data_IF_828121921138
#
_entry.id   IF_828121921138
#
_cell.length_a   1.000
_cell.length_b   1.000
_cell.length_c   1.000
_cell.angle_alpha   90.00
_cell.angle_beta   90.00
_cell.angle_gamma   90.00
#
_symmetry.space_group_name_H-M   'P 1'
#
loop_
_entity.id
_entity.type
_entity.pdbx_description
1 polymer ?
#
# COMPACT_ATOMS: atom_id res chain seq x y z
N UNK A 1 -9.67 -8.48 -21.12
CA UNK A 1 -9.06 -6.99 -20.53
C UNK A 1 -6.96 -7.93 -20.74
N UNK A 2 -6.54 -7.41 -21.90
CA UNK A 2 -5.21 -8.38 -21.73
C UNK A 2 -4.39 -6.83 -20.87
N UNK A 3 -3.52 -7.65 -20.19
CA UNK A 3 -2.37 -7.11 -19.09
C UNK A 3 -1.84 -5.71 -19.80
N UNK A 4 -1.49 -5.18 -21.15
CA UNK A 4 -0.99 -4.19 -21.62
C UNK A 4 -2.49 -3.46 -21.92
N UNK A 5 -3.12 -3.41 -22.16
CA UNK A 5 -4.55 -2.50 -21.82
C UNK A 5 -4.71 -1.65 -20.46
N UNK A 6 -4.24 -2.29 -19.49
CA UNK A 6 -4.70 -2.40 -17.81
C UNK A 6 -3.42 -1.45 -17.63
N UNK A 7 -2.21 -1.92 -18.31
CA UNK A 7 -1.25 -0.68 -18.39
C UNK A 7 -1.39 0.92 -18.20
N UNK A 8 -2.17 0.86 -19.40
CA UNK A 8 -2.77 2.04 -20.24
C UNK A 8 -3.95 3.03 -19.58
N UNK A 9 -4.09 2.22 -18.33
CA UNK A 9 -5.11 2.76 -17.28
C UNK A 9 -4.15 3.44 -16.44
N UNK A 10 -3.11 3.20 -15.97
CA UNK A 10 -2.38 4.04 -15.09
C UNK A 10 -1.43 5.02 -14.87
N UNK A 11 -2.46 6.03 -14.55
CA UNK A 11 -1.92 7.36 -14.55
C UNK A 11 -0.82 7.28 -13.42
N UNK A 12 0.10 8.01 -13.61
CA UNK A 12 1.28 9.32 -12.90
C UNK A 12 0.90 9.63 -11.79
N UNK A 13 1.23 9.89 -10.69
CA UNK A 13 1.09 11.11 -9.88
C UNK A 13 0.99 12.51 -10.33
N UNK A 14 0.29 13.00 -10.15
CA UNK A 14 0.42 14.47 -10.77
C UNK A 14 1.46 15.44 -10.32
N UNK A 15 2.83 16.40 -10.98
CA UNK A 15 3.38 16.99 -10.19
C UNK A 15 2.78 18.35 -9.91
N UNK A 16 1.86 18.86 -10.67
CA UNK A 16 1.13 19.82 -10.51
C UNK A 16 0.36 20.01 -8.96
N UNK A 17 -0.21 18.82 -8.90
CA UNK A 17 -0.88 18.60 -7.59
C UNK A 17 0.03 18.45 -6.19
N UNK A 18 1.32 17.99 -6.71
CA UNK A 18 2.43 17.99 -5.73
C UNK A 18 2.62 19.22 -4.86
N UNK A 19 3.14 20.30 -6.02
CA UNK A 19 3.17 21.24 -6.15
C UNK A 19 2.48 22.24 -5.08
N UNK A 20 1.38 22.15 -5.83
CA UNK A 20 -0.14 22.57 -4.76
C UNK A 20 -0.27 22.32 -3.38
N UNK A 21 0.11 21.45 -2.99
CA UNK A 21 0.36 20.15 -1.38
C UNK A 21 1.15 20.96 -0.98
N UNK A 22 2.40 21.13 -1.84
CA UNK A 22 3.87 21.58 -1.00
C UNK A 22 3.32 23.06 -0.72
N UNK A 23 3.13 24.05 -1.69
CA UNK A 23 2.69 25.53 -1.10
C UNK A 23 1.71 25.54 0.08
N UNK A 24 0.46 24.65 -0.09
CA UNK A 24 -0.34 24.39 0.94
C UNK A 24 0.25 24.35 2.34
N UNK A 25 1.26 23.06 1.95
CA UNK A 25 2.03 23.48 3.90
C UNK A 25 3.00 24.15 4.16
N UNK A 26 3.69 25.10 3.32
CA UNK A 26 4.33 26.24 3.68
C UNK A 26 3.39 27.35 4.37
N UNK A 27 2.34 27.56 4.27
CA UNK A 27 1.37 28.31 4.76
C UNK A 27 0.67 27.75 6.17
N UNK A 28 0.95 26.52 6.13
CA UNK A 28 0.74 26.13 7.85
C UNK A 28 1.73 26.34 8.94
N UNK A 29 1.15 26.46 10.21
CA UNK A 29 2.15 26.43 11.36
C UNK A 29 3.05 25.90 11.31
N UNK A 30 3.41 24.16 11.19
CA UNK A 30 4.27 23.22 11.36
C UNK A 30 5.15 23.61 10.13
N UNK A 31 6.42 23.78 10.29
CA UNK A 31 7.67 24.46 9.64
C UNK A 31 7.40 23.03 8.51
N UNK A 32 7.94 23.37 7.28
CA UNK A 32 8.30 22.31 6.46
C UNK A 32 9.37 21.43 6.57
N UNK A 33 8.87 20.18 6.75
CA UNK A 33 10.12 18.99 7.40
C UNK A 33 10.13 18.62 8.73
N UNK A 34 8.93 18.94 9.31
CA UNK A 34 9.02 19.02 10.56
C UNK A 34 8.37 17.63 11.18
N UNK A 35 7.77 17.16 9.91
CA UNK A 35 6.63 16.14 10.31
C UNK A 35 7.49 14.50 9.26
N UNK A 36 8.85 14.82 8.88
CA UNK A 36 9.73 14.01 8.22
C UNK A 36 8.90 13.05 7.48
N UNK A 37 8.97 11.65 6.75
CA UNK A 37 8.03 10.61 6.12
C UNK A 37 6.62 11.45 6.06
N UNK A 38 5.89 12.01 7.03
CA UNK A 38 4.92 12.68 7.06
C UNK A 38 4.56 13.46 6.02
N UNK A 39 5.37 14.70 5.54
CA UNK A 39 5.48 15.28 4.58
C UNK A 39 5.68 14.94 3.19
N UNK A 40 6.23 13.93 2.97
CA UNK A 40 6.24 13.85 1.87
C UNK A 40 5.44 12.51 1.53
N UNK A 41 4.48 11.76 2.40
CA UNK A 41 3.30 11.07 2.25
C UNK A 41 2.41 12.28 2.01
N UNK A 42 2.28 12.77 2.78
CA UNK A 42 1.03 14.08 2.61
C UNK A 42 0.85 14.20 0.92
N UNK A 43 1.97 14.85 0.43
CA UNK A 43 2.39 15.69 -0.85
C UNK A 43 2.28 14.06 -1.82
N UNK A 44 2.58 13.28 -1.84
CA UNK A 44 2.62 12.24 -2.66
C UNK A 44 1.28 11.61 -2.61
N UNK A 45 0.74 11.75 -2.45
CA UNK A 45 -0.99 11.42 -2.03
C UNK A 45 -1.84 12.33 -2.21
N UNK A 46 -1.76 13.38 -1.95
CA UNK A 46 -2.39 14.37 -2.77
C UNK A 46 -2.35 14.40 -4.28
N UNK A 47 -0.77 14.30 -5.15
CA UNK A 47 -0.57 13.83 -6.09
C UNK A 47 -1.30 12.58 -6.93
N UNK A 48 -1.55 11.40 -5.97
CA UNK A 48 -1.80 9.89 -6.08
C UNK A 48 -3.48 9.91 -6.37
N UNK A 49 -3.98 10.84 -5.66
CA UNK A 49 -5.65 11.20 -5.90
C UNK A 49 -5.67 12.64 -6.38
N UNK A 50 -4.94 13.19 -7.34
CA UNK A 50 -5.38 14.46 -7.47
C UNK A 50 -5.89 15.47 -6.47
N UNK A 51 -5.78 15.54 -5.13
CA UNK A 51 -6.60 16.24 -4.54
C UNK A 51 -5.68 17.05 -3.47
N UNK A 52 -6.06 18.41 -3.16
CA UNK A 52 -5.32 19.28 -2.07
C UNK A 52 -6.44 20.02 -1.50
N UNK A 53 -6.45 19.76 -0.12
CA UNK A 53 -6.29 18.69 1.24
C UNK A 53 -6.26 17.15 0.48
N UNK A 54 -5.31 16.26 0.31
CA UNK A 54 -5.33 15.01 1.12
C UNK A 54 -6.65 14.65 1.11
N UNK A 55 -7.54 13.57 0.70
CA UNK A 55 -8.76 12.87 1.12
C UNK A 55 -8.35 11.91 2.09
N UNK A 56 -8.85 11.65 3.22
CA UNK A 56 -8.30 10.88 4.34
C UNK A 56 -8.67 9.16 3.70
N UNK A 57 -8.25 8.12 4.05
CA UNK A 57 -7.93 6.79 3.45
C UNK A 57 -8.70 6.56 4.62
N UNK A 58 -10.20 6.07 4.34
CA UNK A 58 -11.49 5.54 4.55
C UNK A 58 -11.57 4.21 4.76
N UNK A 59 -11.21 3.46 3.60
CA UNK A 59 -11.55 2.05 3.25
C UNK A 59 -10.37 1.44 2.86
N UNK A 60 -9.11 1.17 3.51
CA UNK A 60 -8.23 0.55 3.28
C UNK A 60 -8.59 -0.69 2.90
N UNK A 61 -8.25 -1.51 2.02
CA UNK A 61 -7.92 -3.10 1.75
C UNK A 61 -6.70 -3.61 1.93
N UNK A 62 -7.19 -4.98 2.81
CA UNK A 62 -5.20 -5.53 2.53
C UNK A 62 -5.94 -7.08 1.45
N UNK A 63 -4.94 -7.25 0.69
CA UNK A 63 -5.17 -8.32 0.02
C UNK A 63 -4.05 -9.41 -0.30
N UNK A 64 -4.23 -10.62 0.22
CA UNK A 64 -3.21 -11.63 0.62
C UNK A 64 -3.39 -12.77 -0.29
N UNK A 65 -2.30 -12.34 -1.44
CA UNK A 65 -2.05 -13.47 -2.51
C UNK A 65 -1.27 -14.38 -1.55
N UNK A 66 -1.49 -15.89 -1.79
CA UNK A 66 -0.91 -17.28 -1.51
C UNK A 66 -0.59 -18.15 -2.42
N UNK A 67 0.13 -19.25 -2.48
CA UNK A 67 0.61 -19.78 -3.15
C UNK A 67 1.86 -20.80 -2.67
N UNK A 68 1.78 -22.00 -3.18
CA UNK A 68 2.77 -22.52 -2.73
C UNK A 68 4.00 -22.83 -4.23
N UNK A 69 5.47 -23.19 -3.72
CA UNK A 69 6.25 -22.82 -5.16
C UNK A 69 7.13 -24.25 -4.73
N UNK A 70 6.71 -25.04 -5.96
CA UNK A 70 7.57 -26.61 -5.88
C UNK A 70 9.04 -26.50 -5.76
N UNK A 71 10.02 -25.10 -5.37
CA UNK A 71 11.20 -25.45 -5.08
C UNK A 71 11.08 -25.53 -3.80
N UNK A 72 10.23 -25.24 -3.16
CA UNK A 72 10.16 -25.11 -1.51
C UNK A 72 10.30 -27.50 -1.30
N UNK A 73 10.28 -27.72 -1.99
CA UNK A 73 10.40 -29.59 -2.01
C UNK A 73 12.03 -30.18 -2.03
N UNK A 74 13.13 -28.89 -2.04
CA UNK A 74 14.23 -28.87 -1.85
C UNK A 74 14.83 -28.47 -0.50
N UNK A 75 13.88 -28.35 0.60
CA UNK A 75 14.68 -27.98 1.93
C UNK A 75 14.66 -26.96 1.80
N UNK A 76 14.63 -25.34 0.88
CA UNK A 76 15.19 -24.68 0.91
C UNK A 76 14.21 -23.22 2.18
N UNK A 77 13.21 -23.69 2.51
CA UNK A 77 12.61 -23.20 3.48
C UNK A 77 12.59 -23.25 4.74
N UNK A 78 12.68 -22.22 5.66
CA UNK A 78 12.10 -22.69 7.23
C UNK A 78 10.66 -23.05 7.61
N UNK A 79 10.22 -23.58 6.52
CA UNK A 79 8.72 -24.10 6.70
C UNK A 79 8.46 -25.43 5.68
N UNK A 80 7.91 -26.52 6.61
CA UNK A 80 7.32 -27.39 5.18
C UNK A 80 7.04 -26.91 3.70
N UNK A 81 6.74 -27.84 2.77
CA UNK A 81 6.91 -27.31 1.81
C UNK A 81 4.69 -28.05 1.64
N UNK A 82 4.30 -27.17 0.83
CA UNK A 82 2.69 -27.30 0.72
C UNK A 82 1.83 -26.73 2.03
N UNK A 83 2.30 -25.99 2.75
CA UNK A 83 1.56 -25.15 4.01
C UNK A 83 1.24 -23.74 4.03
N UNK A 84 0.99 -23.16 2.66
CA UNK A 84 0.56 -21.91 2.01
C UNK A 84 -1.31 -21.98 2.62
N UNK A 85 -1.64 -22.98 2.40
CA UNK A 85 -3.15 -22.81 2.92
C UNK A 85 -3.50 -22.68 4.23
N UNK A 86 -2.88 -23.67 5.23
CA UNK A 86 -2.68 -23.63 6.81
C UNK A 86 -2.85 -22.03 6.63
N UNK A 87 -2.12 -21.35 6.46
CA UNK A 87 -1.84 -19.44 6.30
C UNK A 87 -2.79 -19.05 6.39
N UNK A 88 -3.31 -19.47 4.84
CA UNK A 88 -4.65 -18.34 4.19
C UNK A 88 -5.35 -19.27 5.84
N UNK A 89 -5.62 -20.08 6.21
CA UNK A 89 -6.70 -20.20 6.86
C UNK A 89 -7.00 -19.65 8.13
N UNK A 90 -5.22 -19.66 8.99
CA UNK A 90 -5.24 -18.77 10.06
C UNK A 90 -5.72 -17.42 9.62
N UNK A 91 -5.27 -16.70 8.13
CA UNK A 91 -5.84 -15.76 8.04
C UNK A 91 -7.35 -15.58 8.10
N UNK A 92 -8.04 -16.15 7.51
CA UNK A 92 -9.76 -16.30 7.50
C UNK A 92 -10.42 -16.39 8.76
N UNK A 93 -9.45 -17.43 9.92
CA UNK A 93 -10.07 -17.27 10.62
C UNK A 93 -9.80 -16.34 11.92
N UNK A 94 -8.86 -15.02 11.57
CA UNK A 94 -8.80 -14.53 12.40
C UNK A 94 -7.63 -14.18 12.90
N UNK A 95 -7.14 -15.35 13.32
CA UNK A 95 -5.76 -15.76 14.36
C UNK A 95 -4.38 -15.10 13.86
N UNK A 96 -4.43 -14.83 12.08
CA UNK A 96 -2.94 -14.23 11.93
C UNK A 96 -2.88 -12.76 12.41
N UNK A 97 -1.50 -12.24 12.69
CA UNK A 97 -1.07 -11.27 12.72
C UNK A 97 -1.71 -9.98 12.00
N UNK A 98 -1.88 -10.37 10.37
CA UNK A 98 -2.28 -9.74 9.37
C UNK A 98 -3.81 -9.46 9.16
N UNK A 99 -4.78 -10.51 10.10
CA UNK A 99 -5.92 -10.26 10.31
C UNK A 99 -6.08 -8.98 11.48
N UNK A 100 -5.51 -9.27 12.41
CA UNK A 100 -5.74 -8.52 13.68
C UNK A 100 -5.26 -7.31 12.80
N UNK A 101 -4.17 -6.53 12.75
CA UNK A 101 -3.72 -5.12 11.91
C UNK A 101 -5.08 -4.32 10.36
N UNK A 102 -5.29 -5.74 10.05
CA UNK A 102 -6.24 -5.27 8.96
C UNK A 102 -7.80 -5.17 9.76
N UNK A 103 -8.03 -4.98 10.29
CA UNK A 103 -8.93 -4.95 11.55
C UNK A 103 -8.73 -3.52 11.94
#
# INVERSE_FOLDING_TARGET
>A
MNLDDFSDLIQRPDGGVRRDAEERRERLTVPPGALGRLDELGEWLSAAQQSVPVKAVEQPRLVLFAGDHGVAELGVSGRPAGGAHELVRAALDGASPVSVLAR
#
